data_IF_455682086383
#
_entry.id   IF_455682086383
#
_cell.length_a   1.000
_cell.length_b   1.000
_cell.length_c   1.000
_cell.angle_alpha   90.00
_cell.angle_beta   90.00
_cell.angle_gamma   90.00
#
_symmetry.space_group_name_H-M   'P 1'
#
loop_
_entity.id
_entity.type
_entity.pdbx_description
1 polymer ?
#
# COMPACT_ATOMS: atom_id res chain seq x y z
N UNK A 1 22.19 11.78 6.95
CA UNK A 1 22.00 11.07 7.92
C UNK A 1 21.07 10.44 8.97
N UNK A 2 20.01 11.76 9.83
CA UNK A 2 19.02 11.35 10.57
C UNK A 2 18.25 10.40 9.79
N UNK A 3 17.71 10.32 8.62
CA UNK A 3 16.86 9.38 8.49
C UNK A 3 17.08 7.45 7.80
N UNK A 4 18.74 8.02 7.61
CA UNK A 4 19.28 6.55 7.56
C UNK A 4 19.30 5.96 9.14
N UNK A 5 19.55 6.73 10.13
CA UNK A 5 19.47 6.40 11.81
C UNK A 5 17.93 6.12 12.10
N UNK A 6 16.94 6.62 11.23
CA UNK A 6 15.61 5.99 11.82
C UNK A 6 15.32 4.34 11.34
N UNK A 7 16.08 4.28 10.23
CA UNK A 7 15.34 3.22 9.21
C UNK A 7 16.76 1.97 10.10
N UNK A 8 17.99 2.48 10.39
CA UNK A 8 18.92 1.99 10.96
C UNK A 8 18.73 0.18 11.54
N UNK A 9 17.84 0.36 12.74
CA UNK A 9 17.38 -0.75 13.45
C UNK A 9 16.60 -1.71 12.51
N UNK A 10 16.29 -1.44 11.25
CA UNK A 10 15.59 -2.72 10.75
C UNK A 10 16.51 -3.30 9.44
N UNK A 11 17.62 -2.41 9.32
CA UNK A 11 19.06 -3.19 8.51
C UNK A 11 18.68 -5.08 9.00
N UNK A 12 18.79 -5.01 9.97
CA UNK A 12 19.47 -6.94 10.27
C UNK A 12 17.38 -7.55 10.26
N UNK A 13 16.62 -6.38 9.73
CA UNK A 13 15.38 -7.34 9.02
C UNK A 13 14.33 -6.53 9.68
N UNK A 14 12.86 -6.87 9.24
CA UNK A 14 11.90 -5.67 9.96
C UNK A 14 11.42 -5.63 10.90
N UNK A 15 11.17 -4.99 11.97
CA UNK A 15 11.22 -4.64 12.90
C UNK A 15 9.82 -3.27 12.72
N UNK A 16 9.14 -3.28 13.73
CA UNK A 16 8.18 -1.95 14.68
C UNK A 16 9.21 -0.83 14.93
N UNK A 17 9.40 0.00 14.52
CA UNK A 17 10.02 1.08 14.94
C UNK A 17 9.46 2.63 15.37
N UNK A 18 9.14 2.51 17.03
CA UNK A 18 8.72 4.14 17.27
C UNK A 18 9.23 5.18 17.25
N UNK A 19 9.69 6.45 16.94
CA UNK A 19 10.69 7.65 17.29
C UNK A 19 10.05 8.37 18.04
N UNK A 20 10.84 8.83 19.22
CA UNK A 20 9.83 9.98 20.09
C UNK A 20 10.93 11.26 19.08
N UNK A 21 9.92 12.09 18.75
CA UNK A 21 10.38 13.43 17.80
C UNK A 21 9.44 14.82 18.41
N UNK A 22 10.39 16.03 18.20
CA UNK A 22 9.58 16.80 18.75
C UNK A 22 9.03 17.43 16.89
N UNK A 23 7.91 18.08 17.01
CA UNK A 23 7.19 18.55 15.54
C UNK A 23 7.76 19.18 14.72
N UNK A 24 9.24 19.62 14.70
CA UNK A 24 9.89 20.50 13.96
C UNK A 24 10.85 18.97 12.85
N UNK A 25 10.73 17.62 13.53
CA UNK A 25 11.26 16.50 13.12
C UNK A 25 10.59 16.13 11.84
N UNK A 26 8.93 16.32 11.97
CA UNK A 26 8.25 15.71 11.06
C UNK A 26 8.47 15.49 9.75
N UNK A 27 9.11 16.48 9.13
CA UNK A 27 9.77 16.42 7.80
C UNK A 27 10.75 15.17 7.32
N UNK A 28 11.46 14.97 8.51
CA UNK A 28 12.15 13.73 8.53
C UNK A 28 11.53 12.24 8.27
N UNK A 29 10.72 12.44 9.23
CA UNK A 29 9.58 11.36 9.51
C UNK A 29 8.71 10.70 7.99
N UNK A 30 8.55 12.07 7.27
CA UNK A 30 7.97 11.81 6.21
C UNK A 30 8.77 11.19 5.43
N UNK A 31 9.90 11.60 5.20
CA UNK A 31 10.82 11.01 4.27
C UNK A 31 11.60 9.57 4.68
N UNK A 32 11.33 8.93 5.92
CA UNK A 32 11.90 7.67 6.40
C UNK A 32 10.66 6.83 5.76
N UNK A 33 9.75 7.58 5.82
CA UNK A 33 8.81 6.19 5.40
C UNK A 33 8.33 6.44 3.80
N UNK A 34 8.92 7.21 3.26
CA UNK A 34 8.73 7.37 1.74
C UNK A 34 9.75 6.75 1.24
N UNK A 35 11.10 6.61 1.97
CA UNK A 35 12.14 5.62 1.54
C UNK A 35 11.92 4.10 1.59
N UNK A 36 11.31 3.88 3.10
CA UNK A 36 11.31 2.63 3.52
C UNK A 36 10.41 2.03 2.36
N UNK A 37 9.04 2.82 2.21
CA UNK A 37 7.87 2.51 0.94
C UNK A 37 8.64 1.97 -0.41
N UNK A 38 9.60 3.01 -0.98
CA UNK A 38 10.00 3.02 -2.34
C UNK A 38 11.47 2.32 -2.36
N UNK A 39 12.02 1.50 -1.55
CA UNK A 39 12.79 0.68 -1.15
C UNK A 39 12.67 -0.69 -1.18
N UNK A 40 10.98 -1.17 -0.85
CA UNK A 40 10.50 -2.36 -1.02
C UNK A 40 10.13 -3.17 -2.72
N UNK A 41 10.09 -4.44 -2.64
CA UNK A 41 10.45 -4.93 -3.33
C UNK A 41 8.89 -4.87 -4.55
N UNK A 42 8.28 -5.32 -3.75
CA UNK A 42 6.62 -5.07 -3.63
C UNK A 42 6.00 -4.27 -3.13
N UNK A 43 5.12 -3.48 -3.97
CA UNK A 43 3.77 -3.00 -3.07
C UNK A 43 2.38 -4.03 -3.09
N UNK A 44 1.68 -3.86 -1.82
CA UNK A 44 0.66 -4.85 -1.55
C UNK A 44 -0.20 -3.71 -2.13
N UNK A 45 -1.43 -4.05 -2.35
CA UNK A 45 -2.54 -3.22 -3.25
C UNK A 45 -4.22 -4.06 -2.95
N UNK A 46 -5.14 -3.93 -3.12
CA UNK A 46 -6.98 -4.22 -3.14
C UNK A 46 -7.20 -3.95 -4.23
N UNK A 47 -7.70 -4.68 -4.94
CA UNK A 47 -8.48 -4.56 -5.99
C UNK A 47 -9.43 -5.26 -6.34
N UNK A 48 -10.70 -4.60 -7.03
CA UNK A 48 -11.81 -5.51 -6.82
C UNK A 48 -12.67 -6.19 -8.42
N UNK A 49 -11.41 -5.55 -9.82
CA UNK A 49 -11.68 -5.81 -11.14
C UNK A 49 -10.42 -6.42 -11.66
N UNK A 50 -10.68 -7.26 -12.27
CA UNK A 50 -9.84 -8.12 -13.20
C UNK A 50 -9.43 -7.46 -14.72
N UNK A 51 -8.21 -6.41 -14.94
CA UNK A 51 -8.31 -5.85 -16.04
C UNK A 51 -8.21 -6.46 -17.90
N UNK A 52 -7.64 -7.76 -17.43
CA UNK A 52 -7.94 -8.82 -18.21
C UNK A 52 -9.12 -9.21 -18.37
N UNK A 53 -10.20 -9.02 -17.62
CA UNK A 53 -11.75 -9.69 -17.76
C UNK A 53 -11.66 -8.57 -19.28
N UNK A 54 -12.47 -9.85 -20.46
CA UNK A 54 -13.12 -8.99 -21.55
C UNK A 54 -13.80 -7.86 -21.35
N UNK A 55 -14.06 -6.84 -23.22
CA UNK A 55 -14.68 -5.07 -22.58
C UNK A 55 -15.85 -5.41 -22.12
N UNK A 56 -16.56 -6.31 -22.30
CA UNK A 56 -18.09 -6.31 -21.60
C UNK A 56 -17.83 -6.54 -20.28
N UNK A 57 -16.84 -7.38 -19.67
CA UNK A 57 -16.51 -6.78 -17.96
C UNK A 57 -16.80 -5.26 -17.99
N UNK A 58 -15.51 -4.42 -18.45
CA UNK A 58 -15.25 -3.09 -18.59
C UNK A 58 -16.36 -2.38 -18.58
N UNK A 59 -17.34 -2.63 -19.66
CA UNK A 59 -18.89 -1.93 -19.91
C UNK A 59 -19.62 -1.93 -19.49
N UNK A 60 -19.87 -2.94 -18.44
CA UNK A 60 -20.26 -3.88 -16.96
C UNK A 60 -20.40 -2.76 -16.50
N UNK A 61 -18.80 -2.74 -15.38
CA UNK A 61 -17.98 -1.81 -14.64
C UNK A 61 -18.47 -0.10 -14.82
N UNK A 62 -18.27 0.17 -16.07
CA UNK A 62 -18.36 1.54 -16.74
C UNK A 62 -20.35 1.81 -16.06
N UNK A 63 -21.04 1.06 -16.94
CA UNK A 63 -22.36 1.38 -16.87
C UNK A 63 -22.96 1.14 -14.98
N UNK A 64 -22.56 0.60 -15.02
CA UNK A 64 -22.58 0.18 -13.15
C UNK A 64 -21.88 1.42 -12.56
N UNK A 65 -20.71 2.08 -12.51
CA UNK A 65 -20.40 3.17 -12.17
C UNK A 65 -20.86 4.38 -12.61
N UNK A 66 -21.41 4.60 -13.96
CA UNK A 66 -22.52 5.89 -14.51
C UNK A 66 -23.72 5.80 -13.40
N UNK A 67 -24.34 4.57 -13.06
CA UNK A 67 -25.70 4.67 -12.80
C UNK A 67 -24.86 5.10 -11.45
N UNK A 68 -24.21 5.47 -10.56
CA UNK A 68 -24.03 5.91 -9.63
C UNK A 68 -23.72 7.51 -9.22
N UNK A 69 -23.17 7.75 -10.72
CA UNK A 69 -22.73 9.42 -10.54
C UNK A 69 -23.69 9.83 -9.94
N UNK A 70 -24.99 10.33 -10.44
CA UNK A 70 -26.01 10.87 -10.13
C UNK A 70 -26.31 10.99 -8.57
N UNK A 71 -25.43 10.24 -7.56
CA UNK A 71 -25.63 10.20 -6.27
C UNK A 71 -24.08 10.46 -5.56
N UNK A 72 -23.13 10.83 -6.57
CA UNK A 72 -22.19 10.80 -5.88
C UNK A 72 -21.55 12.46 -6.43
N UNK A 73 -21.60 13.13 -5.76
CA UNK A 73 -21.10 14.77 -6.24
C UNK A 73 -19.52 15.23 -6.63
N UNK A 74 -18.45 13.66 -6.58
CA UNK A 74 -16.81 14.18 -6.17
C UNK A 74 -16.16 13.34 -7.09
N UNK A 75 -16.26 11.96 -7.80
CA UNK A 75 -15.70 11.29 -8.42
C UNK A 75 -15.81 11.49 -9.94
N UNK A 76 -14.92 12.29 -10.65
CA UNK A 76 -14.58 12.26 -11.62
C UNK A 76 -13.64 11.30 -12.21
N UNK A 77 -13.98 9.71 -12.91
CA UNK A 77 -13.35 9.08 -13.37
C UNK A 77 -13.34 8.47 -14.63
N UNK A 78 -12.85 8.80 -15.50
CA UNK A 78 -13.36 8.66 -16.91
C UNK A 78 -13.24 6.90 -17.57
N UNK A 79 -12.72 6.49 -15.85
CA UNK A 79 -12.41 4.98 -16.93
C UNK A 79 -13.30 4.29 -15.07
N UNK A 80 -14.67 3.66 -15.30
CA UNK A 80 -14.89 2.75 -13.28
C UNK A 80 -14.14 1.78 -13.21
N UNK A 81 -13.33 1.36 -14.23
CA UNK A 81 -12.58 -0.22 -13.80
C UNK A 81 -11.40 0.20 -13.39
N UNK A 82 -10.66 1.44 -13.60
CA UNK A 82 -9.36 1.88 -13.01
C UNK A 82 -9.74 2.93 -11.79
N UNK A 83 -10.55 2.86 -11.11
CA UNK A 83 -11.32 3.81 -10.23
C UNK A 83 -11.26 2.77 -9.24
N UNK A 84 -11.91 1.58 -9.58
CA UNK A 84 -12.38 0.82 -8.90
C UNK A 84 -11.19 -0.23 -7.82
N UNK A 85 -9.77 -0.49 -8.99
CA UNK A 85 -8.81 -0.78 -8.70
C UNK A 85 -7.82 0.46 -8.00
N UNK A 86 -8.23 1.14 -8.10
CA UNK A 86 -7.40 2.04 -7.23
C UNK A 86 -7.86 1.92 -5.90
N UNK A 87 -6.95 2.08 -4.75
CA UNK A 87 -6.57 1.96 -3.68
C UNK A 87 -7.47 3.08 -2.86
N UNK A 88 -8.15 3.98 -3.90
CA UNK A 88 -9.22 5.50 -2.93
C UNK A 88 -10.12 4.84 -3.54
N UNK A 89 -11.38 3.87 -3.91
CA UNK A 89 -12.29 3.74 -3.89
C UNK A 89 -13.00 3.44 -2.72
N UNK A 90 -13.89 4.26 -2.14
CA UNK A 90 -14.53 4.19 -0.64
C UNK A 90 -15.32 2.92 -0.73
N UNK A 91 -15.54 1.93 0.58
CA UNK A 91 -16.00 0.61 0.49
C UNK A 91 -18.10 0.90 0.29
N UNK A 92 -18.26 2.09 0.74
CA UNK A 92 -19.80 2.23 0.24
C UNK A 92 -20.03 2.08 -1.33
N UNK A 93 -19.00 2.72 -1.71
CA UNK A 93 -19.02 2.75 -3.74
C UNK A 93 -18.73 1.31 -3.90
N UNK A 94 -17.42 0.36 -3.53
CA UNK A 94 -17.41 -0.66 -4.03
C UNK A 94 -18.43 -1.81 -4.10
N UNK A 95 -19.11 -1.72 -2.60
CA UNK A 95 -20.35 -2.01 -2.41
C UNK A 95 -21.74 -2.10 -3.33
N UNK A 96 -21.94 -0.88 -3.05
CA UNK A 96 -23.02 -0.34 -4.25
C UNK A 96 -23.06 -0.76 -5.64
N UNK A 97 -21.51 -0.88 -6.27
CA UNK A 97 -21.27 -1.16 -7.14
C UNK A 97 -22.07 -3.17 -7.71
N UNK A 98 -21.59 -3.36 -6.79
CA UNK A 98 -21.25 -5.00 -6.39
C UNK A 98 -22.87 -5.50 -6.64
N UNK A 99 -23.41 -4.67 -5.73
CA UNK A 99 -25.22 -4.76 -5.56
C UNK A 99 -25.34 -4.77 -7.01
N UNK A 100 -25.47 -3.34 -7.81
CA UNK A 100 -26.24 -3.31 -8.92
C UNK A 100 -25.47 -4.43 -9.67
N UNK A 101 -24.39 -5.38 -9.59
CA UNK A 101 -23.72 -6.15 -10.92
C UNK A 101 -25.04 -7.15 -10.55
N UNK A 102 -25.00 -7.36 -9.16
CA UNK A 102 -25.66 -8.19 -8.28
C UNK A 102 -27.26 -8.64 -8.89
N UNK A 103 -28.25 -7.21 -9.29
CA UNK A 103 -29.18 -7.02 -9.40
C UNK A 103 -29.34 -7.05 -10.98
N UNK A 104 -28.31 -7.37 -12.09
CA UNK A 104 -28.18 -7.03 -13.52
C UNK A 104 -28.02 -8.40 -13.61
N UNK A 105 -28.07 -9.57 -12.90
CA UNK A 105 -27.68 -11.03 -13.04
C UNK A 105 -26.25 -11.10 -13.40
N UNK A 106 -25.65 -10.42 -12.99
CA UNK A 106 -24.03 -10.25 -13.50
C UNK A 106 -22.86 -10.98 -12.39
N UNK A 107 -22.20 -11.53 -12.18
CA UNK A 107 -21.05 -11.99 -11.20
C UNK A 107 -20.55 -10.74 -10.53
N UNK A 108 -20.38 -11.13 -9.76
CA UNK A 108 -19.78 -9.90 -8.61
C UNK A 108 -18.44 -9.77 -8.72
N UNK A 109 -18.12 -8.55 -8.72
CA UNK A 109 -16.51 -8.75 -9.15
C UNK A 109 -15.86 -9.31 -7.82
N UNK A 110 -14.82 -9.78 -8.47
CA UNK A 110 -14.27 -10.46 -7.30
C UNK A 110 -13.18 -10.09 -6.85
N UNK A 111 -13.30 -9.71 -5.21
CA UNK A 111 -11.93 -9.10 -4.65
C UNK A 111 -10.94 -10.09 -4.95
N UNK A 112 -9.48 -8.89 -4.73
CA UNK A 112 -8.09 -9.74 -4.67
C UNK A 112 -7.24 -8.80 -4.32
N UNK A 113 -6.16 -9.57 -3.80
CA UNK A 113 -4.57 -8.85 -3.57
C UNK A 113 -3.82 -9.04 -4.46
N UNK A 114 -3.26 -7.81 -4.73
CA UNK A 114 -2.22 -7.32 -5.90
C UNK A 114 -0.89 -6.96 -5.34
N UNK A 115 0.05 -7.85 -5.89
CA UNK A 115 1.45 -7.32 -5.55
C UNK A 115 2.53 -6.98 -6.82
N UNK A 116 2.26 -5.46 -6.87
CA UNK A 116 2.88 -4.90 -7.81
C UNK A 116 4.31 -5.44 -7.98
N UNK A 117 4.85 -5.44 -8.77
CA UNK A 117 6.63 -5.27 -8.78
C UNK A 117 7.16 -3.96 -8.77
N UNK A 118 7.99 -3.63 -8.34
CA UNK A 118 8.56 -2.16 -7.81
C UNK A 118 9.92 -2.33 -8.67
N UNK A 119 10.79 -3.31 -7.43
CA UNK A 119 12.40 -3.06 -7.44
C UNK A 119 12.73 -4.77 -7.13
N UNK A 120 12.20 -5.99 -7.51
CA UNK A 120 11.98 -7.29 -6.94
C UNK A 120 12.99 -8.13 -8.38
N UNK A 121 14.14 -8.97 -7.82
CA UNK A 121 14.93 -9.61 -8.55
C UNK A 121 13.63 -10.23 -8.82
N UNK A 122 14.19 -11.12 -10.54
CA UNK A 122 13.58 -12.13 -10.68
C UNK A 122 13.27 -13.34 -10.00
N UNK A 123 14.33 -13.96 -9.57
CA UNK A 123 14.25 -14.85 -8.45
C UNK A 123 13.30 -14.52 -7.11
N UNK A 124 13.21 -13.51 -6.88
CA UNK A 124 12.16 -12.63 -5.59
C UNK A 124 11.45 -12.26 -6.08
N UNK A 125 10.91 -12.50 -7.21
CA UNK A 125 9.13 -12.47 -8.04
C UNK A 125 8.71 -13.69 -8.24
N UNK A 126 9.66 -14.45 -8.74
CA UNK A 126 9.34 -16.17 -8.60
C UNK A 126 8.92 -16.78 -7.78
N UNK A 127 9.55 -16.35 -6.53
CA UNK A 127 9.58 -16.85 -5.28
C UNK A 127 8.18 -16.44 -4.40
N UNK A 128 7.77 -15.31 -4.44
CA UNK A 128 6.41 -14.65 -4.45
C UNK A 128 5.42 -15.66 -5.10
N UNK A 129 5.45 -16.05 -6.59
CA UNK A 129 4.46 -16.58 -7.22
C UNK A 129 4.16 -17.99 -6.34
N UNK A 130 5.52 -18.54 -5.88
CA UNK A 130 5.18 -19.69 -5.62
C UNK A 130 4.57 -19.60 -4.12
N UNK A 131 4.92 -18.88 -3.52
CA UNK A 131 4.67 -18.56 -2.21
C UNK A 131 2.76 -18.04 -1.72
N UNK A 132 2.61 -17.53 -2.72
CA UNK A 132 1.22 -16.95 -2.22
C UNK A 132 0.19 -18.20 -2.52
N UNK A 133 -0.72 -18.42 -1.85
CA UNK A 133 -1.43 -19.89 -1.74
C UNK A 133 -2.60 -19.39 -2.05
N UNK A 134 -3.45 -20.44 -2.90
CA UNK A 134 -4.55 -20.51 -3.27
C UNK A 134 -4.64 -20.66 -4.74
N UNK A 135 -5.63 -19.51 -5.49
CA UNK A 135 -5.87 -19.52 -6.70
C UNK A 135 -5.28 -17.46 -6.75
N UNK A 136 -4.25 -17.54 -7.96
CA UNK A 136 -3.28 -16.71 -8.24
C UNK A 136 -3.55 -16.47 -9.56
N UNK A 137 -3.10 -15.43 -10.19
CA UNK A 137 -2.57 -14.88 -11.24
C UNK A 137 -1.15 -14.17 -11.49
N UNK A 138 -0.24 -14.47 -12.70
CA UNK A 138 1.18 -14.43 -12.77
C UNK A 138 0.84 -13.30 -13.83
N UNK A 139 1.60 -12.16 -14.05
CA UNK A 139 1.43 -11.41 -14.85
C UNK A 139 3.16 -10.91 -15.14
N UNK A 140 3.11 -10.09 -16.37
CA UNK A 140 4.40 -9.49 -16.34
C UNK A 140 5.06 -8.86 -15.13
N UNK A 141 4.04 -7.67 -14.79
CA UNK A 141 4.80 -7.11 -13.63
C UNK A 141 4.05 -7.11 -12.45
N UNK A 142 2.76 -7.56 -12.05
CA UNK A 142 1.79 -8.11 -10.97
C UNK A 142 1.84 -9.70 -10.72
N UNK A 143 1.33 -9.72 -9.71
CA UNK A 143 0.76 -11.39 -9.04
C UNK A 143 -0.75 -10.41 -8.70
N UNK A 144 -2.05 -11.06 -8.43
CA UNK A 144 -3.33 -11.58 -8.24
C UNK A 144 -3.33 -12.54 -7.52
N UNK A 145 -4.38 -12.41 -6.08
CA UNK A 145 -3.88 -13.18 -5.08
C UNK A 145 -5.39 -13.46 -4.78
N UNK A 146 -6.12 -14.23 -4.34
CA UNK A 146 -7.77 -14.14 -4.70
C UNK A 146 -7.97 -14.62 -3.11
N UNK A 147 -7.39 -15.58 -2.46
CA UNK A 147 -7.52 -16.61 -1.10
C UNK A 147 -6.46 -15.72 -0.31
N UNK A 148 -6.31 -14.50 0.06
CA UNK A 148 -5.76 -14.04 1.22
C UNK A 148 -6.55 -12.49 1.47
N UNK A 149 -6.06 -11.93 2.58
CA UNK A 149 -6.22 -10.70 2.65
C UNK A 149 -5.24 -9.86 2.98
N UNK A 150 -5.65 -8.45 2.71
CA UNK A 150 -4.23 -7.37 2.82
C UNK A 150 -2.78 -7.77 3.30
N UNK A 151 -3.40 -7.67 4.96
CA UNK A 151 -2.49 -8.14 5.89
C UNK A 151 -1.54 -9.31 5.12
N UNK A 152 -1.81 -10.41 5.32
CA UNK A 152 -1.46 -11.45 5.15
C UNK A 152 -0.37 -11.43 3.98
N UNK A 153 -0.66 -10.85 3.23
CA UNK A 153 -0.05 -10.93 2.19
C UNK A 153 0.79 -9.33 1.92
N UNK A 154 0.74 -8.50 2.74
CA UNK A 154 1.89 -7.34 2.92
C UNK A 154 3.18 -8.50 3.98
N UNK A 155 2.53 -9.48 4.85
CA UNK A 155 3.59 -9.94 5.46
C UNK A 155 4.15 -10.94 4.96
N UNK A 156 3.50 -11.62 3.76
CA UNK A 156 4.03 -12.58 2.64
C UNK A 156 5.04 -11.91 1.75
N UNK A 157 4.74 -10.87 1.29
CA UNK A 157 5.37 -9.88 0.84
C UNK A 157 7.02 -9.57 0.97
N UNK A 158 7.05 -9.07 2.80
CA UNK A 158 8.23 -8.84 3.47
C UNK A 158 9.09 -9.87 3.73
N UNK A 159 8.44 -11.24 3.84
CA UNK A 159 8.87 -12.56 4.13
C UNK A 159 9.68 -12.68 3.17
N UNK A 160 9.45 -12.59 1.85
CA UNK A 160 9.98 -13.22 0.57
C UNK A 160 10.78 -12.14 0.31
N UNK A 161 10.59 -10.98 -0.06
CA UNK A 161 11.73 -9.77 0.08
C UNK A 161 12.85 -9.97 0.75
N UNK A 162 12.73 -9.80 2.13
CA UNK A 162 13.62 -10.28 3.01
C UNK A 162 14.67 -11.58 2.53
N UNK A 163 14.08 -12.77 2.60
CA UNK A 163 14.73 -14.01 1.83
C UNK A 163 15.32 -13.64 1.04
N UNK A 164 15.23 -12.56 0.14
CA UNK A 164 15.93 -12.65 -1.61
C UNK A 164 16.59 -11.45 -1.51
N UNK A 165 17.37 -10.75 0.12
CA UNK A 165 17.98 -9.82 0.23
C UNK A 165 17.77 -8.10 0.03
N UNK A 166 16.82 -8.18 0.04
CA UNK A 166 15.74 -6.84 0.39
C UNK A 166 15.71 -6.86 1.90
N UNK A 167 14.88 -5.30 1.83
CA UNK A 167 15.11 -4.87 3.85
C UNK A 167 14.03 -4.92 4.05
N UNK A 168 12.84 -5.15 3.54
CA UNK A 168 11.10 -5.55 3.89
C UNK A 168 11.12 -4.32 5.01
N UNK A 169 11.20 -3.20 4.71
CA UNK A 169 11.22 -2.06 5.59
C UNK A 169 9.74 -1.81 6.14
N UNK A 170 9.44 -2.07 7.81
CA UNK A 170 7.77 -1.20 8.12
C UNK A 170 8.21 0.19 8.12
N UNK A 171 7.17 1.02 8.17
CA UNK A 171 7.07 2.74 8.23
C UNK A 171 7.12 2.69 9.56
N UNK A 172 8.45 4.10 9.50
CA UNK A 172 8.50 4.03 10.61
C UNK A 172 7.44 5.04 11.08
N UNK A 173 6.93 4.74 12.64
CA UNK A 173 5.99 5.24 13.45
C UNK A 173 6.72 6.52 14.78
N UNK A 174 6.01 7.30 15.10
CA UNK A 174 6.23 8.59 15.43
C UNK A 174 6.03 9.00 16.95
N UNK A 175 5.79 8.97 17.78
CA UNK A 175 5.32 9.94 19.08
C UNK A 175 6.27 11.28 19.43
N UNK A 176 4.91 12.13 19.02
CA UNK A 176 5.16 13.49 19.39
C UNK A 176 5.76 14.07 20.84
N UNK A 177 6.60 15.01 20.74
CA UNK A 177 6.78 15.48 22.59
C UNK A 177 6.41 16.87 22.33
N UNK A 178 6.27 17.61 23.24
CA UNK A 178 6.51 19.14 23.35
C UNK A 178 7.99 19.24 23.58
N UNK A 179 8.10 20.52 22.65
CA UNK A 179 9.56 21.22 22.96
C UNK A 179 9.94 21.14 24.75
N UNK A 180 11.27 20.54 24.80
CA UNK A 180 12.00 20.74 26.15
C UNK A 180 12.39 21.84 26.12
N UNK A 181 11.95 22.94 27.15
CA UNK A 181 12.80 24.30 27.00
C UNK A 181 14.22 23.81 28.11
N UNK A 182 15.33 24.11 27.20
CA UNK A 182 16.28 24.37 28.28
C UNK A 182 16.08 25.15 29.94
N UNK A 183 17.36 24.62 30.43
CA UNK A 183 17.39 25.34 31.68
C UNK A 183 17.23 26.69 31.96
N UNK A 184 17.60 27.69 30.40
CA UNK A 184 17.48 28.71 30.36
C UNK A 184 16.17 28.98 29.81
N UNK A 185 15.23 28.44 29.51
CA UNK A 185 14.50 28.36 28.98
C UNK A 185 14.00 28.66 27.30
N UNK A 186 15.26 28.49 26.79
CA UNK A 186 15.31 28.45 25.34
C UNK A 186 15.42 27.40 24.60
N UNK A 187 15.28 27.26 23.17
CA UNK A 187 14.91 25.73 22.44
C UNK A 187 16.73 24.96 23.06
N UNK A 188 16.70 23.98 23.46
CA UNK A 188 17.74 23.28 23.75
C UNK A 188 18.60 22.89 22.03
N UNK A 189 19.87 23.35 22.15
CA UNK A 189 20.42 22.83 20.92
C UNK A 189 21.54 22.33 21.07
N UNK A 190 22.53 21.19 20.32
CA UNK A 190 23.76 20.96 20.39
C UNK A 190 24.67 21.75 20.05
N UNK A 191 24.40 22.95 19.00
CA UNK A 191 25.01 23.68 18.15
C UNK A 191 25.32 24.92 18.96
N UNK A 192 25.20 25.37 20.13
CA UNK A 192 25.34 26.91 21.06
C UNK A 192 26.33 26.01 21.99
N UNK A 193 27.30 26.31 22.11
CA UNK A 193 28.30 26.47 23.10
C UNK A 193 27.89 26.98 24.14
N UNK A 194 28.37 25.74 25.59
CA UNK A 194 27.94 26.75 27.01
C UNK A 194 28.64 27.33 27.78
#
# INVERSE_FOLDING_TARGET
TQMADILYPQLDGPKPTVIPVGPDQDPHMRLARDVAARMRYFKVTEAYASFEADAAERDHLAAAYAALEDDMDTVRCEDAADWLEAEMAPDAVRNAVMEKLRAAGKEPLRPRVRFLDRNATDEAFDALVEAVPGEKRRYEEHIDAFEMDREDAEELAREVEVDHGGYGFLPPSSIYHRFMTGLTGGKMSSSVPA
#
